data_IF_632931148420
#
_entry.id   IF_632931148420
#
_cell.length_a   1.000
_cell.length_b   1.000
_cell.length_c   1.000
_cell.angle_alpha   90.00
_cell.angle_beta   90.00
_cell.angle_gamma   90.00
#
_symmetry.space_group_name_H-M   'P 1'
#
loop_
_entity.id
_entity.type
_entity.pdbx_description
1 polymer ?
#
# COMPACT_ATOMS: atom_id res chain seq x y z
N UNK A 1 -19.15 -25.30 6.58
CA UNK A 1 -18.04 -25.05 6.08
C UNK A 1 -17.65 -24.16 4.84
N UNK A 2 -16.99 -22.90 5.57
CA UNK A 2 -16.62 -21.68 4.87
C UNK A 2 -15.56 -22.56 3.40
N UNK A 3 -16.00 -22.16 2.52
CA UNK A 3 -15.06 -22.38 1.09
C UNK A 3 -14.07 -21.62 0.94
N UNK A 4 -13.29 -20.92 1.59
CA UNK A 4 -12.41 -19.90 1.49
C UNK A 4 -10.92 -20.53 1.42
N UNK A 5 -10.56 -21.62 1.49
CA UNK A 5 -9.34 -22.25 1.51
C UNK A 5 -9.09 -22.80 0.27
N UNK A 6 -10.26 -23.48 -1.05
CA UNK A 6 -10.09 -24.18 -1.79
C UNK A 6 -8.85 -23.20 -2.77
N UNK A 7 -7.97 -23.37 -2.73
CA UNK A 7 -6.86 -22.14 -3.93
C UNK A 7 -7.53 -23.17 -5.54
N UNK A 8 -7.07 -21.84 -6.46
CA UNK A 8 -7.11 -22.34 -7.63
C UNK A 8 -6.65 -23.44 -8.21
N UNK A 9 -7.28 -24.05 -9.48
CA UNK A 9 -6.38 -25.06 -10.10
C UNK A 9 -6.07 -24.76 -11.83
N UNK A 10 -6.33 -23.60 -11.91
CA UNK A 10 -6.14 -22.97 -13.82
C UNK A 10 -5.14 -23.83 -14.52
N UNK A 11 -5.58 -24.26 -15.47
CA UNK A 11 -4.02 -24.68 -16.44
C UNK A 11 -4.10 -23.45 -17.61
N UNK A 12 -4.98 -22.50 -17.96
CA UNK A 12 -4.95 -21.67 -19.34
C UNK A 12 -5.22 -20.20 -18.55
N UNK A 13 -5.07 -19.37 -19.16
CA UNK A 13 -5.15 -17.83 -18.39
C UNK A 13 -4.27 -17.10 -17.32
N UNK A 14 -3.14 -17.98 -17.36
CA UNK A 14 -2.39 -17.56 -16.48
C UNK A 14 -2.97 -16.83 -14.81
N UNK A 15 -4.35 -17.45 -14.82
CA UNK A 15 -5.11 -16.57 -13.52
C UNK A 15 -5.22 -15.18 -13.55
N UNK A 16 -5.40 -14.76 -15.01
CA UNK A 16 -5.74 -13.01 -15.45
C UNK A 16 -7.11 -13.24 -15.80
N UNK A 17 -7.88 -14.36 -15.37
CA UNK A 17 -9.42 -14.17 -16.32
C UNK A 17 -10.53 -14.50 -15.29
N UNK A 18 -11.60 -14.06 -15.23
CA UNK A 18 -12.39 -13.89 -14.35
C UNK A 18 -13.13 -15.51 -14.41
N UNK A 19 -12.37 -16.77 -15.05
CA UNK A 19 -12.94 -17.97 -14.82
C UNK A 19 -12.41 -18.43 -13.28
N UNK A 20 -11.25 -17.86 -13.84
CA UNK A 20 -10.33 -17.95 -11.87
C UNK A 20 -10.73 -17.64 -10.86
N UNK A 21 -10.94 -18.13 -9.84
CA UNK A 21 -11.70 -17.61 -8.56
C UNK A 21 -11.02 -16.48 -7.70
N UNK A 22 -10.00 -16.42 -8.11
CA UNK A 22 -9.05 -16.12 -7.31
C UNK A 22 -9.25 -14.48 -8.06
N UNK A 23 -8.91 -14.56 -9.02
CA UNK A 23 -9.06 -13.09 -9.94
C UNK A 23 -10.45 -12.40 -10.02
N UNK A 24 -11.55 -13.04 -10.17
CA UNK A 24 -12.78 -13.39 -10.02
C UNK A 24 -13.26 -12.52 -8.80
N UNK A 25 -13.06 -12.73 -7.74
CA UNK A 25 -12.66 -12.22 -6.63
C UNK A 25 -12.28 -10.78 -6.15
N UNK A 26 -10.90 -10.50 -7.25
CA UNK A 26 -10.06 -9.81 -6.89
C UNK A 26 -9.34 -9.53 -6.63
N UNK A 27 -8.66 -11.18 -6.02
CA UNK A 27 -7.70 -11.79 -5.18
C UNK A 27 -6.55 -12.20 -6.38
N UNK A 28 -4.91 -12.36 -5.29
CA UNK A 28 -3.88 -12.65 -5.77
C UNK A 28 -4.27 -14.48 -5.51
N UNK A 29 -3.62 -15.30 -6.39
CA UNK A 29 -3.54 -16.62 -6.29
C UNK A 29 -2.18 -16.62 -4.91
N UNK A 30 -2.39 -17.39 -3.98
CA UNK A 30 -1.83 -17.78 -2.76
C UNK A 30 -0.98 -19.17 -2.91
N UNK A 31 -0.67 -19.53 -2.50
CA UNK A 31 0.74 -20.69 -2.13
C UNK A 31 -0.44 -21.93 -1.67
N UNK A 32 -1.90 -21.89 -1.46
CA UNK A 32 -2.81 -23.47 -1.75
C UNK A 32 -3.05 -22.97 -3.06
N UNK A 33 -2.94 -22.68 -4.56
CA UNK A 33 -3.52 -22.78 -5.40
C UNK A 33 -2.37 -23.26 -6.12
N UNK A 34 -2.92 -24.47 -6.91
CA UNK A 34 -2.20 -25.38 -8.17
C UNK A 34 -2.14 -24.43 -9.63
N UNK A 35 -2.40 -23.69 -9.58
CA UNK A 35 -2.46 -23.11 -11.20
C UNK A 35 -1.47 -22.70 -11.82
N UNK A 36 -1.47 -23.35 -13.07
CA UNK A 36 0.32 -23.48 -13.96
C UNK A 36 0.27 -22.08 -15.08
N UNK A 37 1.91 -21.82 -14.36
CA UNK A 37 1.73 -20.00 -15.63
C UNK A 37 1.37 -19.08 -14.99
N UNK A 38 1.15 -18.85 -13.48
CA UNK A 38 0.40 -18.02 -12.54
C UNK A 38 0.97 -16.66 -12.58
N UNK A 39 0.35 -15.98 -13.35
CA UNK A 39 0.85 -14.30 -13.38
C UNK A 39 -0.16 -13.57 -12.52
N UNK A 40 -1.31 -14.15 -12.11
CA UNK A 40 -2.40 -13.31 -10.85
C UNK A 40 -1.35 -13.89 -9.47
N UNK A 41 -0.23 -13.15 -9.06
CA UNK A 41 0.57 -12.91 -8.09
C UNK A 41 1.23 -11.84 -7.76
N UNK A 42 2.06 -11.35 -6.61
CA UNK A 42 2.90 -10.56 -6.19
C UNK A 42 4.10 -10.62 -7.86
N UNK A 43 4.35 -9.08 -8.24
CA UNK A 43 5.48 -9.15 -9.16
C UNK A 43 4.76 -9.15 -10.91
N UNK A 44 3.90 -9.32 -10.82
CA UNK A 44 3.12 -9.48 -12.13
C UNK A 44 2.42 -8.27 -11.95
N UNK A 45 2.20 -6.91 -11.75
CA UNK A 45 1.42 -6.37 -10.92
C UNK A 45 1.20 -5.52 -11.98
N UNK A 46 1.59 -4.73 -12.84
CA UNK A 46 1.50 -4.39 -14.48
C UNK A 46 0.97 -5.28 -15.31
N UNK A 47 0.92 -6.06 -15.51
CA UNK A 47 0.49 -7.33 -16.73
C UNK A 47 -1.18 -7.37 -15.43
N UNK A 48 -1.02 -7.36 -14.17
CA UNK A 48 -2.59 -7.54 -13.18
C UNK A 48 -3.26 -6.66 -13.67
N UNK A 49 -2.87 -5.63 -13.44
CA UNK A 49 -4.06 -4.28 -13.45
C UNK A 49 -3.48 -3.80 -14.89
N UNK A 50 -3.25 -4.15 -15.89
CA UNK A 50 -4.10 -3.62 -17.24
C UNK A 50 -5.11 -4.70 -17.19
N UNK A 51 -5.00 -5.85 -17.41
CA UNK A 51 -6.40 -7.00 -17.68
C UNK A 51 -7.23 -6.85 -16.48
N UNK A 52 -7.12 -6.01 -15.17
CA UNK A 52 -8.12 -5.95 -14.36
C UNK A 52 -8.50 -4.12 -14.95
N UNK A 53 -8.31 -3.37 -15.53
CA UNK A 53 -8.73 -1.86 -16.50
C UNK A 53 -9.12 -2.27 -17.24
N UNK A 54 -9.07 -2.86 -18.20
CA UNK A 54 -9.53 -3.84 -19.58
C UNK A 54 -10.82 -4.55 -19.07
N UNK A 55 -10.72 -5.33 -18.01
CA UNK A 55 -12.36 -6.35 -17.46
C UNK A 55 -12.88 -4.74 -17.27
N UNK A 56 -12.77 -3.96 -16.39
CA UNK A 56 -13.59 -3.32 -15.56
C UNK A 56 -13.92 -2.09 -16.79
N UNK A 57 -13.35 -1.83 -17.92
CA UNK A 57 -14.00 -0.79 -18.72
C UNK A 57 -14.62 -1.55 -19.75
N UNK A 58 -15.38 -2.63 -19.75
CA UNK A 58 -15.77 -3.60 -20.59
C UNK A 58 -16.88 -4.24 -19.72
N UNK A 59 -16.84 -4.21 -18.96
CA UNK A 59 -17.56 -4.31 -17.70
C UNK A 59 -17.52 -4.43 -15.91
N UNK A 60 -18.35 -2.74 -15.94
CA UNK A 60 -18.42 -1.83 -14.64
C UNK A 60 -17.94 -3.23 -13.16
N UNK A 61 -18.91 -3.92 -13.07
CA UNK A 61 -19.70 -4.74 -12.26
C UNK A 61 -18.79 -5.99 -12.01
N UNK A 62 -17.51 -6.42 -13.27
CA UNK A 62 -17.01 -7.48 -13.33
C UNK A 62 -16.70 -8.14 -11.45
N UNK A 63 -16.23 -7.27 -10.88
CA UNK A 63 -15.54 -7.80 -9.26
C UNK A 63 -16.41 -7.56 -8.51
N UNK A 64 -18.02 -7.38 -8.41
CA UNK A 64 -18.77 -7.57 -7.53
C UNK A 64 -19.40 -8.41 -7.90
N UNK A 65 -19.90 -9.48 -6.23
CA UNK A 65 -20.82 -10.45 -6.30
C UNK A 65 -21.79 -9.96 -6.51
N UNK A 66 -22.28 -9.96 -8.16
CA UNK A 66 -23.40 -9.74 -8.74
C UNK A 66 -24.89 -10.65 -7.99
N UNK A 67 -24.42 -12.03 -7.25
CA UNK A 67 -25.18 -12.55 -6.70
C UNK A 67 -25.90 -12.33 -5.34
N UNK A 68 -25.73 -10.88 -5.19
CA UNK A 68 -25.92 -10.39 -3.84
C UNK A 68 -26.59 -8.57 -4.27
N UNK A 69 -26.49 -8.22 -5.25
CA UNK A 69 -27.04 -7.43 -6.37
C UNK A 69 -28.50 -6.66 -6.68
N UNK A 70 -29.46 -6.14 -6.15
CA UNK A 70 -30.25 -6.20 -6.52
C UNK A 70 -30.35 -4.83 -8.16
N UNK A 71 -31.03 -5.03 -8.49
CA UNK A 71 -31.08 -4.55 -9.94
C UNK A 71 -31.11 -2.70 -9.51
N UNK A 72 -31.19 -2.42 -8.79
CA UNK A 72 -31.52 -0.29 -8.33
C UNK A 72 -29.80 -0.56 -8.13
N UNK A 73 -29.11 -1.55 -7.74
CA UNK A 73 -27.52 -1.09 -6.88
C UNK A 73 -26.71 -1.41 -8.01
N UNK A 74 -27.16 -2.71 -9.13
CA UNK A 74 -26.58 -3.21 -10.50
C UNK A 74 -26.69 -1.25 -11.21
N UNK A 75 -27.56 -0.63 -11.47
CA UNK A 75 -27.76 0.14 -12.42
C UNK A 75 -27.04 1.49 -11.56
N UNK A 76 -27.06 1.54 -10.19
CA UNK A 76 -26.55 2.84 -9.25
C UNK A 76 -24.33 2.59 -9.94
N UNK A 77 -24.36 1.36 -9.58
CA UNK A 77 -22.47 1.33 -9.68
C UNK A 77 -22.03 1.23 -11.49
N UNK A 78 -23.15 0.62 -12.46
CA UNK A 78 -23.09 0.77 -13.63
C UNK A 78 -23.19 3.00 -13.79
N UNK A 79 -23.95 3.32 -13.57
CA UNK A 79 -24.15 4.54 -14.25
C UNK A 79 -23.25 5.04 -13.22
N UNK A 80 -22.74 5.03 -12.18
CA UNK A 80 -21.63 5.69 -11.24
C UNK A 80 -19.84 5.15 -12.19
N UNK A 81 -19.79 4.32 -12.71
CA UNK A 81 -18.43 3.88 -13.01
C UNK A 81 -18.61 4.68 -14.83
N UNK A 82 -19.82 5.10 -15.60
CA UNK A 82 -19.60 5.70 -16.36
C UNK A 82 -19.61 7.31 -16.24
N UNK A 83 -20.07 7.74 -15.42
CA UNK A 83 -19.26 9.07 -14.89
C UNK A 83 -18.19 9.64 -14.85
N UNK A 84 -17.39 7.99 -13.90
CA UNK A 84 -15.50 8.44 -13.50
C UNK A 84 -15.07 8.21 -15.02
N UNK A 85 -15.36 7.39 -16.07
CA UNK A 85 -14.65 7.06 -17.34
C UNK A 85 -14.97 8.73 -18.04
N UNK A 86 -15.67 9.50 -17.96
CA UNK A 86 -15.48 10.57 -18.57
C UNK A 86 -14.61 11.95 -17.74
N UNK A 87 -13.64 11.54 -17.14
CA UNK A 87 -12.83 12.31 -16.47
C UNK A 87 -11.74 12.19 -16.80
N UNK A 88 -10.85 12.87 -17.87
CA UNK A 88 -9.55 12.65 -18.07
C UNK A 88 -8.60 12.48 -16.83
N UNK A 89 -8.80 10.90 -16.57
CA UNK A 89 -7.36 10.52 -15.71
C UNK A 89 -6.60 9.98 -16.20
N UNK A 90 -5.22 10.53 -15.42
CA UNK A 90 -3.82 9.86 -16.00
C UNK A 90 -3.85 8.82 -15.92
N UNK A 91 -3.39 7.86 -16.91
CA UNK A 91 -2.90 6.10 -16.95
C UNK A 91 -2.51 5.74 -14.80
N UNK A 92 -3.09 5.04 -14.69
CA UNK A 92 -2.71 4.49 -13.53
C UNK A 92 -1.09 3.99 -13.37
N UNK A 93 -0.13 4.29 -13.47
CA UNK A 93 1.00 3.53 -13.08
C UNK A 93 1.80 3.22 -12.00
N UNK A 94 1.31 2.14 -11.89
CA UNK A 94 2.12 1.72 -10.73
C UNK A 94 3.60 1.79 -10.63
N UNK A 95 4.23 2.77 -9.98
CA UNK A 95 5.25 3.06 -9.55
C UNK A 95 5.56 1.68 -8.69
N UNK A 96 6.56 0.98 -9.00
CA UNK A 96 7.39 0.11 -8.31
C UNK A 96 7.74 0.58 -6.76
N UNK A 97 7.34 -0.22 -5.79
CA UNK A 97 7.16 0.24 -4.40
C UNK A 97 8.72 1.02 -3.79
N UNK A 98 9.29 1.46 -4.45
CA UNK A 98 10.50 1.77 -3.69
C UNK A 98 10.24 1.52 -2.04
N UNK A 99 11.34 0.45 -1.65
CA UNK A 99 11.52 -0.10 -0.02
C UNK A 99 10.63 0.60 0.66
N UNK A 100 9.11 -0.15 1.34
CA UNK A 100 8.40 0.00 2.02
C UNK A 100 8.89 0.44 2.94
N UNK A 101 9.02 1.97 3.64
CA UNK A 101 9.10 2.45 4.82
C UNK A 101 8.53 2.23 5.60
N UNK A 102 7.75 1.01 5.72
CA UNK A 102 7.34 0.18 6.55
C UNK A 102 8.27 -0.84 7.13
N UNK A 103 9.53 -1.03 6.59
CA UNK A 103 10.66 -2.01 7.08
C UNK A 103 11.57 -1.38 7.64
N UNK A 104 11.51 -0.15 7.72
CA UNK A 104 12.22 0.64 8.52
C UNK A 104 11.97 1.64 9.74
N UNK A 105 10.62 1.97 9.41
CA UNK A 105 9.77 2.58 10.53
C UNK A 105 9.20 1.19 11.51
N UNK A 106 9.79 0.77 11.69
CA UNK A 106 9.30 -0.84 12.70
C UNK A 106 9.17 -0.03 14.27
N UNK A 107 8.39 -0.57 15.10
CA UNK A 107 8.01 -0.13 16.21
C UNK A 107 9.46 0.08 17.36
N UNK A 108 10.14 -0.80 17.12
CA UNK A 108 11.60 0.15 17.54
C UNK A 108 12.79 1.01 17.08
N UNK A 109 12.25 1.15 16.25
CA UNK A 109 12.87 2.75 15.12
C UNK A 109 12.27 3.81 15.47
N UNK A 110 10.88 3.47 15.78
CA UNK A 110 9.72 4.80 15.95
C UNK A 110 10.27 5.03 17.42
N UNK A 111 10.11 3.88 18.62
CA UNK A 111 10.11 4.01 20.20
C UNK A 111 11.81 4.48 19.90
N UNK A 112 12.84 4.47 19.12
CA UNK A 112 14.10 5.16 19.47
C UNK A 112 14.27 6.12 19.22
N UNK A 113 13.31 6.83 17.55
CA UNK A 113 13.56 7.95 17.23
C UNK A 113 12.82 8.87 18.36
N UNK A 114 11.47 8.59 19.12
CA UNK A 114 11.02 9.28 19.96
C UNK A 114 11.60 9.81 20.87
N UNK A 115 12.48 8.83 21.74
CA UNK A 115 13.19 8.50 22.96
C UNK A 115 14.60 9.83 22.89
N UNK A 116 14.64 9.93 21.23
CA UNK A 116 15.72 10.71 21.23
C UNK A 116 15.48 11.82 21.28
N UNK A 117 14.84 12.35 20.50
CA UNK A 117 14.25 13.76 20.40
C UNK A 117 14.06 14.27 21.69
N UNK A 118 13.11 13.65 23.18
CA UNK A 118 12.47 13.71 24.22
C UNK A 118 13.97 13.64 24.91
N UNK A 119 14.99 12.55 24.52
CA UNK A 119 16.39 12.61 26.01
C UNK A 119 16.40 13.83 25.16
N UNK A 120 16.87 14.45 24.34
CA UNK A 120 17.74 15.90 23.51
C UNK A 120 16.87 17.16 24.54
N UNK A 121 15.21 17.17 24.36
CA UNK A 121 14.68 18.16 24.72
C UNK A 121 15.10 18.27 26.10
N UNK A 122 14.98 17.22 27.08
CA UNK A 122 15.19 17.45 28.57
C UNK A 122 16.69 17.74 28.73
N UNK A 123 17.73 17.05 28.04
CA UNK A 123 18.93 17.49 28.15
C UNK A 123 19.29 19.68 27.85
N UNK A 124 18.01 19.91 27.05
CA UNK A 124 18.37 21.55 26.65
C UNK A 124 17.38 22.17 28.22
N UNK A 125 15.81 21.54 28.75
CA UNK A 125 15.65 21.87 29.40
C UNK A 125 16.63 22.21 30.61
N UNK A 126 17.02 21.10 31.34
CA UNK A 126 18.34 20.81 31.91
C UNK A 126 19.30 22.09 31.92
N UNK A 127 19.81 22.46 30.89
CA UNK A 127 20.70 22.75 30.75
C UNK A 127 19.77 24.99 31.03
N UNK A 128 18.91 25.00 30.63
CA UNK A 128 18.17 26.45 30.64
C UNK A 128 17.61 26.72 31.75
N UNK A 129 17.60 25.79 32.85
CA UNK A 129 16.56 26.18 33.38
C UNK A 129 16.67 27.66 34.57
N UNK A 130 15.74 28.24 34.01
CA UNK A 130 15.34 29.99 34.55
C UNK A 130 15.79 30.73 33.53
N UNK A 131 16.43 30.82 32.08
CA UNK A 131 16.27 31.40 31.26
C UNK A 131 15.13 32.29 30.31
N UNK A 132 15.32 33.45 30.12
CA UNK A 132 14.33 34.09 28.91
C UNK A 132 14.14 32.98 28.03
N UNK A 133 12.94 32.69 27.70
CA UNK A 133 12.89 32.00 26.56
C UNK A 133 13.40 30.49 26.12
N UNK A 134 13.40 30.07 27.20
CA UNK A 134 13.24 28.80 27.71
C UNK A 134 11.88 27.93 26.08
N UNK A 135 11.46 28.21 26.19
CA UNK A 135 9.90 27.71 25.07
C UNK A 135 10.12 27.44 23.45
N UNK A 136 10.57 28.84 23.31
CA UNK A 136 11.31 28.94 22.04
C UNK A 136 12.66 27.95 21.73
N UNK A 137 13.83 27.69 22.89
CA UNK A 137 15.14 27.20 22.39
C UNK A 137 14.64 25.71 22.75
N UNK A 138 13.53 25.54 23.60
CA UNK A 138 12.88 23.80 22.87
C UNK A 138 12.41 23.43 22.30
N UNK A 139 11.68 24.44 21.56
CA UNK A 139 11.42 24.50 19.99
C UNK A 139 12.16 23.78 19.37
N UNK A 140 13.02 24.62 18.89
CA UNK A 140 14.16 24.77 18.09
C UNK A 140 14.72 23.14 18.43
N UNK A 141 15.20 22.61 19.61
CA UNK A 141 16.06 21.77 19.81
C UNK A 141 15.12 20.64 19.41
N UNK A 142 14.11 20.33 19.91
CA UNK A 142 12.88 19.50 19.00
C UNK A 142 13.16 19.27 17.77
N UNK A 143 13.02 20.16 16.92
CA UNK A 143 13.02 20.18 15.28
C UNK A 143 13.89 20.01 14.83
N UNK A 144 15.14 20.08 15.14
CA UNK A 144 16.46 20.01 14.96
C UNK A 144 16.96 18.34 15.23
N UNK A 145 16.81 18.38 16.33
CA UNK A 145 16.95 16.64 16.29
C UNK A 145 15.76 15.65 15.83
N UNK A 146 14.94 16.50 15.50
CA UNK A 146 13.56 15.43 15.09
C UNK A 146 14.02 15.13 13.08
N UNK A 147 14.69 16.35 12.94
CA UNK A 147 15.18 16.77 11.73
C UNK A 147 16.66 15.08 11.49
N UNK A 148 17.54 15.53 12.57
CA UNK A 148 18.66 14.59 12.73
C UNK A 148 18.25 13.31 12.63
N UNK A 149 17.40 12.82 12.95
CA UNK A 149 16.96 11.39 13.04
C UNK A 149 16.27 11.13 12.00
N UNK A 150 15.30 11.90 11.25
CA UNK A 150 14.89 11.32 10.02
C UNK A 150 16.05 11.85 8.86
N UNK A 151 16.98 12.30 8.83
CA UNK A 151 18.19 12.65 8.08
C UNK A 151 19.44 11.10 8.28
N UNK A 152 19.14 10.89 9.24
CA UNK A 152 19.84 9.67 9.52
C UNK A 152 18.87 8.62 9.22
N UNK A 153 17.53 8.70 9.35
CA UNK A 153 17.01 7.30 8.57
C UNK A 153 16.54 6.89 7.11
N UNK A 154 16.64 8.15 6.39
CA UNK A 154 16.52 8.48 4.95
C UNK A 154 18.13 8.19 4.72
N UNK A 155 19.07 8.01 5.05
CA UNK A 155 20.26 7.89 4.60
C UNK A 155 20.38 6.13 5.19
N UNK A 156 20.23 5.78 6.06
CA UNK A 156 19.79 4.59 5.87
C UNK A 156 19.14 3.66 5.32
N UNK A 157 18.04 4.25 4.32
CA UNK A 157 17.50 3.52 3.79
C UNK A 157 18.52 3.61 2.28
N UNK A 158 19.01 4.78 1.86
CA UNK A 158 20.54 4.75 0.29
C UNK A 158 21.38 4.23 0.84
N UNK A 159 22.08 3.87 1.60
CA UNK A 159 22.77 2.95 1.77
C UNK A 159 23.17 1.67 2.14
N UNK A 160 21.74 1.07 2.28
CA UNK A 160 21.43 -0.38 1.97
C UNK A 160 20.16 -0.75 0.82
N UNK A 161 20.55 -0.47 -0.40
CA UNK A 161 20.01 -1.04 -1.43
C UNK A 161 19.85 -2.46 -1.71
N UNK A 162 18.54 -2.85 -1.79
CA UNK A 162 18.35 -4.22 -1.57
C UNK A 162 19.30 -5.00 -1.91
N UNK A 163 19.93 -6.04 -1.06
CA UNK A 163 20.87 -7.53 -1.44
C UNK A 163 19.71 -7.70 -2.44
N UNK A 164 19.71 -8.20 -3.43
CA UNK A 164 19.13 -8.86 -4.90
C UNK A 164 18.74 -10.20 -4.02
#
# INVERSE_FOLDING_TARGET
MSTEECGCSCCNGNCLLLDCPCFKRGGVCGPNCKCQNCKNKSGWDEERLAVIENVLSQKSVAFTSTDQLNPDEYNLISNFAMLSSSIDSEQFHSKQRDLPLSRLLTQEVTQQAIKTVISAAHRQYTKQQGEPNIEESLENCVSSEYENVLKAILTAIEQHPSQK
#
